data_IF_887245634201
#
_entry.id   IF_887245634201
#
_cell.length_a   1.000
_cell.length_b   1.000
_cell.length_c   1.000
_cell.angle_alpha   90.00
_cell.angle_beta   90.00
_cell.angle_gamma   90.00
#
_symmetry.space_group_name_H-M   'P 1'
#
loop_
_entity.id
_entity.type
_entity.pdbx_description
1 polymer ?
#
# COMPACT_ATOMS: atom_id res chain seq x y z
N UNK A 1 20.75 15.29 -1.97
CA UNK A 1 20.77 16.12 -3.39
C UNK A 1 18.98 16.29 -3.54
N UNK A 2 18.65 17.39 -4.11
CA UNK A 2 17.32 17.83 -4.07
C UNK A 2 16.99 17.40 -5.63
N UNK A 3 16.84 16.15 -6.04
CA UNK A 3 16.28 14.79 -6.88
C UNK A 3 15.46 14.67 -7.53
N UNK A 4 15.13 14.51 -8.56
CA UNK A 4 13.18 13.69 -8.45
C UNK A 4 13.33 11.88 -7.82
N UNK A 5 13.16 11.51 -6.90
CA UNK A 5 12.74 10.19 -7.00
C UNK A 5 12.83 9.30 -8.10
N UNK A 6 12.64 8.88 -9.18
CA UNK A 6 12.88 8.09 -10.36
C UNK A 6 13.70 8.65 -11.32
N UNK A 7 13.72 9.71 -12.03
CA UNK A 7 14.38 10.16 -12.96
C UNK A 7 15.61 10.60 -12.77
N UNK A 8 15.91 11.19 -11.68
CA UNK A 8 16.43 11.58 -10.71
C UNK A 8 16.96 13.42 -11.51
N UNK A 9 16.01 13.97 -12.26
CA UNK A 9 16.58 15.19 -12.49
C UNK A 9 16.20 16.18 -11.70
N UNK A 10 17.39 17.24 -12.03
CA UNK A 10 17.33 18.46 -10.61
C UNK A 10 15.94 18.79 -10.44
N UNK A 11 15.39 18.94 -8.88
CA UNK A 11 14.11 19.87 -8.42
C UNK A 11 14.62 20.89 -8.27
N UNK A 12 13.62 21.85 -8.95
CA UNK A 12 13.95 23.39 -8.37
C UNK A 12 13.80 23.33 -6.77
N UNK A 13 14.86 24.01 -6.04
CA UNK A 13 14.39 24.18 -4.76
C UNK A 13 13.66 25.04 -3.97
N UNK A 14 12.73 26.12 -5.13
CA UNK A 14 11.71 26.63 -5.09
C UNK A 14 10.18 26.49 -5.03
N UNK A 15 9.53 25.94 -3.62
CA UNK A 15 8.30 25.69 -3.40
C UNK A 15 7.73 24.49 -4.20
N UNK A 16 6.63 24.06 -3.25
CA UNK A 16 5.96 23.37 -3.72
C UNK A 16 4.61 23.19 -5.17
N UNK A 17 5.14 24.02 -5.56
CA UNK A 17 4.30 24.19 -7.07
C UNK A 17 5.36 23.49 -8.17
N UNK A 18 6.52 23.43 -8.14
CA UNK A 18 7.47 22.72 -8.91
C UNK A 18 7.80 21.21 -9.05
N UNK A 19 7.28 20.87 -8.15
CA UNK A 19 7.39 19.31 -7.12
C UNK A 19 6.74 18.95 -6.49
N UNK A 20 6.26 17.70 -6.31
CA UNK A 20 4.96 17.42 -5.42
C UNK A 20 5.57 16.04 -5.08
N UNK A 21 5.24 15.53 -3.25
CA UNK A 21 5.54 14.79 -2.76
C UNK A 21 4.80 13.36 -3.01
N UNK A 22 5.35 12.28 -2.74
CA UNK A 22 4.88 10.99 -3.24
C UNK A 22 4.02 10.64 -1.83
N UNK A 23 2.73 10.11 -1.43
CA UNK A 23 2.34 9.51 -0.44
C UNK A 23 2.56 8.29 0.05
N UNK A 24 3.07 7.45 -1.33
CA UNK A 24 4.11 6.17 -1.26
C UNK A 24 4.92 6.10 -0.82
N UNK A 25 5.70 6.67 -1.61
CA UNK A 25 7.64 6.43 -1.34
C UNK A 25 7.87 7.54 -0.09
N UNK A 26 7.14 8.53 0.08
CA UNK A 26 8.13 9.78 0.98
C UNK A 26 8.69 10.90 0.31
N UNK A 27 9.47 10.62 -0.77
CA UNK A 27 10.11 11.13 -1.80
C UNK A 27 9.39 12.79 -2.39
N UNK A 28 10.37 13.05 -3.08
CA UNK A 28 9.80 14.24 -3.84
C UNK A 28 9.64 14.12 -5.53
N UNK A 29 8.91 14.52 -6.27
CA UNK A 29 8.89 14.10 -7.91
C UNK A 29 8.92 15.26 -8.77
N UNK A 30 9.31 15.43 -10.00
CA UNK A 30 9.16 16.52 -10.75
C UNK A 30 7.57 16.02 -11.48
N UNK A 31 6.79 16.84 -11.70
CA UNK A 31 5.12 16.90 -12.26
C UNK A 31 5.11 15.96 -13.39
N UNK A 32 6.28 15.52 -14.22
CA UNK A 32 5.92 14.17 -15.05
C UNK A 32 6.21 12.98 -14.34
N UNK A 33 6.95 12.63 -13.92
CA UNK A 33 6.99 11.45 -12.83
C UNK A 33 5.87 11.29 -11.44
N UNK A 34 4.91 12.19 -11.40
CA UNK A 34 4.22 12.45 -10.52
C UNK A 34 2.66 13.16 -11.02
N UNK A 35 2.14 12.87 -12.06
CA UNK A 35 1.02 13.04 -12.25
C UNK A 35 -0.26 13.97 -12.08
N UNK A 36 -0.38 13.12 -10.24
CA UNK A 36 -1.39 13.19 -9.56
C UNK A 36 -2.20 12.05 -9.71
N UNK A 37 -1.99 10.66 -9.74
CA UNK A 37 -2.46 9.62 -9.63
C UNK A 37 -2.35 9.23 -8.12
N UNK A 38 -3.98 8.64 -8.11
CA UNK A 38 -4.24 8.22 -6.62
C UNK A 38 -4.43 7.14 -6.30
N UNK A 39 -3.92 6.56 -5.47
CA UNK A 39 -4.19 5.29 -5.06
C UNK A 39 -4.31 5.28 -3.48
N UNK A 40 -5.30 4.50 -2.81
CA UNK A 40 -4.93 3.69 -1.13
C UNK A 40 -3.16 3.27 -0.96
N UNK A 41 -3.00 3.34 -0.14
CA UNK A 41 -1.71 3.13 0.93
C UNK A 41 -1.94 1.77 1.71
N UNK A 42 -1.12 0.53 1.21
CA UNK A 42 -0.62 -0.16 1.81
C UNK A 42 -0.61 -0.10 3.21
N UNK A 43 0.15 0.87 3.79
CA UNK A 43 0.96 1.05 4.77
C UNK A 43 0.26 1.91 5.87
N UNK A 44 -0.92 2.46 4.97
CA UNK A 44 -1.76 3.13 6.15
C UNK A 44 -3.30 2.68 6.00
N UNK A 45 -3.48 1.57 5.33
CA UNK A 45 -4.37 0.73 5.49
C UNK A 45 -4.25 -0.26 6.66
N UNK A 46 -3.14 -0.58 6.74
CA UNK A 46 -2.64 -1.74 7.88
C UNK A 46 -2.78 -0.78 9.20
N UNK A 47 -2.00 0.43 9.24
CA UNK A 47 -1.47 0.57 10.62
C UNK A 47 -2.98 1.65 11.27
N UNK A 48 -3.81 1.95 10.17
CA UNK A 48 -4.72 3.09 10.15
C UNK A 48 -6.09 2.91 10.27
N UNK A 49 -6.08 1.53 9.20
CA UNK A 49 -7.28 1.12 8.59
C UNK A 49 -7.71 2.26 7.36
N UNK A 50 -7.13 2.97 6.98
CA UNK A 50 -7.12 4.17 6.21
C UNK A 50 -7.31 3.42 4.42
N UNK A 51 -8.43 3.53 3.87
CA UNK A 51 -8.61 3.46 2.49
C UNK A 51 -8.47 4.39 1.37
N UNK A 52 -8.63 6.08 2.30
CA UNK A 52 -8.87 6.95 1.36
C UNK A 52 -7.36 6.82 0.33
N UNK A 53 -8.04 7.45 -1.02
CA UNK A 53 -6.88 7.56 -2.31
C UNK A 53 -5.79 8.75 -1.91
N UNK A 54 -4.48 8.77 -1.96
CA UNK A 54 -3.72 10.12 -1.89
C UNK A 54 -3.17 9.71 -2.89
N UNK A 55 -2.63 11.30 -3.42
CA UNK A 55 -1.23 11.46 -4.57
C UNK A 55 0.09 10.23 -4.46
N UNK A 56 0.07 9.57 -5.70
CA UNK A 56 1.20 9.29 -5.70
C UNK A 56 2.08 9.09 -6.87
N UNK A 57 3.09 8.66 -6.90
CA UNK A 57 4.05 8.78 -8.28
C UNK A 57 3.76 8.11 -9.28
N UNK A 58 3.82 8.02 -10.48
CA UNK A 58 3.20 7.18 -11.62
C UNK A 58 3.68 5.51 -11.01
N UNK A 59 5.46 5.75 -10.98
CA UNK A 59 6.13 4.05 -10.71
C UNK A 59 5.18 3.86 -9.47
N UNK A 60 4.86 4.26 -8.35
CA UNK A 60 4.84 3.91 -7.27
C UNK A 60 2.83 3.67 -7.46
N UNK A 61 2.52 4.17 -8.52
CA UNK A 61 0.97 3.99 -8.87
C UNK A 61 0.94 2.26 -9.62
N UNK A 62 1.80 2.35 -10.61
CA UNK A 62 1.72 0.97 -11.76
C UNK A 62 2.74 -0.34 -10.54
N UNK A 63 3.27 0.17 -9.77
CA UNK A 63 3.51 -1.20 -8.61
C UNK A 63 2.66 -1.40 -8.09
N UNK A 64 2.05 -0.89 -7.76
CA UNK A 64 0.45 -1.17 -6.75
C UNK A 64 -0.57 -1.21 -7.33
N UNK A 65 -0.98 -1.15 -8.92
CA UNK A 65 -1.85 -2.02 -9.67
C UNK A 65 -1.04 -2.97 -9.78
N UNK A 66 0.02 -3.74 -10.04
CA UNK A 66 0.43 -4.91 -10.38
C UNK A 66 0.27 -5.84 -9.28
N UNK A 67 0.18 -5.76 -7.68
CA UNK A 67 0.48 -6.63 -6.94
C UNK A 67 -0.88 -6.51 -5.98
N UNK A 68 -1.76 -5.15 -6.21
CA UNK A 68 -3.10 -5.39 -5.66
C UNK A 68 -3.41 -6.41 -4.93
N UNK A 69 -3.83 -7.14 -6.15
CA UNK A 69 -4.82 -8.73 -6.13
C UNK A 69 -3.91 -9.80 -5.60
N UNK A 70 -2.65 -9.49 -5.53
CA UNK A 70 -1.68 -10.61 -4.86
C UNK A 70 -1.30 -10.38 -3.46
N UNK A 71 -1.63 -11.63 -2.61
CA UNK A 71 -1.18 -11.97 -1.29
C UNK A 71 0.34 -11.23 -1.17
N UNK A 72 0.66 -10.47 -1.13
CA UNK A 72 1.82 -10.04 -0.59
C UNK A 72 2.04 -9.69 0.82
N UNK A 73 0.96 -9.40 1.37
CA UNK A 73 1.25 -8.84 2.53
C UNK A 73 0.60 -10.23 4.15
N UNK A 74 1.12 -10.48 4.91
CA UNK A 74 0.75 -11.03 6.03
C UNK A 74 -0.14 -10.19 7.07
N UNK A 75 -0.62 -10.35 7.40
CA UNK A 75 -1.62 -9.07 8.46
C UNK A 75 -0.99 -8.96 9.59
N UNK A 76 -0.88 -10.60 10.27
CA UNK A 76 -0.71 -10.80 11.76
C UNK A 76 1.17 -10.39 11.82
N UNK A 77 2.02 -10.69 10.81
CA UNK A 77 2.81 -10.45 11.16
C UNK A 77 3.56 -9.13 11.73
N UNK A 78 3.15 -8.05 11.09
CA UNK A 78 3.00 -6.80 11.10
C UNK A 78 1.92 -6.07 12.20
N UNK A 79 0.96 -6.20 12.38
CA UNK A 79 0.08 -5.62 13.01
C UNK A 79 -1.28 -6.67 13.88
N UNK A 80 -0.53 -7.32 15.23
CA UNK A 80 -1.80 -7.99 15.30
C UNK A 80 -2.97 -7.66 15.91
N UNK A 81 -3.10 -6.26 16.32
CA UNK A 81 -3.83 -5.49 17.21
C UNK A 81 -5.19 -5.19 15.82
N UNK A 82 -5.01 -5.39 14.65
CA UNK A 82 -5.85 -5.07 14.07
C UNK A 82 -7.35 -6.16 13.84
N UNK A 83 -6.51 -7.08 14.07
CA UNK A 83 -7.67 -8.37 14.65
C UNK A 83 -8.80 -7.83 15.71
N UNK A 84 -8.18 -7.32 16.68
CA UNK A 84 -8.94 -7.23 18.10
C UNK A 84 -10.05 -5.73 17.89
N UNK A 85 -9.36 -5.17 16.92
CA UNK A 85 -9.91 -3.60 16.86
C UNK A 85 -11.24 -3.46 15.95
N UNK A 86 -11.16 -4.92 14.56
CA UNK A 86 -11.86 -4.84 13.53
C UNK A 86 -12.60 -5.61 13.37
N UNK A 87 -13.79 -6.12 13.46
CA UNK A 87 -14.63 -7.40 13.91
C UNK A 87 -14.66 -7.58 12.81
N UNK A 88 -15.13 -7.45 11.34
CA UNK A 88 -15.03 -7.60 10.39
C UNK A 88 -13.59 -9.34 9.86
N UNK A 89 -12.40 -8.35 10.19
CA UNK A 89 -11.10 -8.87 9.79
C UNK A 89 -10.81 -9.92 10.75
N UNK A 90 -11.38 -9.99 12.21
CA UNK A 90 -11.15 -11.12 12.73
C UNK A 90 -11.92 -12.28 12.59
N UNK A 91 -13.53 -12.06 12.05
CA UNK A 91 -14.52 -12.91 11.36
C UNK A 91 -13.98 -13.53 10.13
N UNK A 92 -13.01 -12.49 9.20
CA UNK A 92 -12.82 -13.66 7.71
C UNK A 92 -11.10 -14.01 7.98
N UNK A 93 -10.63 -14.08 9.08
CA UNK A 93 -9.18 -14.72 9.52
C UNK A 93 -9.74 -15.79 10.37
N UNK A 94 -10.80 -15.86 11.08
CA UNK A 94 -11.51 -16.97 11.57
C UNK A 94 -12.02 -18.26 10.65
N UNK A 95 -12.76 -17.38 9.44
CA UNK A 95 -13.34 -18.41 8.49
C UNK A 95 -12.62 -18.75 7.74
N UNK A 96 -11.12 -18.06 6.94
CA UNK A 96 -10.14 -18.62 6.35
C UNK A 96 -9.23 -19.97 6.99
N UNK A 97 -9.05 -19.75 8.59
CA UNK A 97 -8.55 -21.04 9.09
C UNK A 97 -9.31 -22.11 9.61
N UNK A 98 -11.00 -21.99 9.44
CA UNK A 98 -11.79 -22.77 8.89
C UNK A 98 -11.70 -23.58 7.58
N UNK A 99 -11.66 -22.67 6.86
CA UNK A 99 -11.25 -23.40 5.31
C UNK A 99 -9.55 -23.99 5.48
N UNK A 100 -9.09 -23.84 5.84
CA UNK A 100 -7.54 -24.48 6.00
C UNK A 100 -7.71 -25.55 6.33
N UNK A 101 -8.17 -25.67 7.97
CA UNK A 101 -8.50 -26.91 8.41
C UNK A 101 -9.50 -27.93 7.60
N UNK A 102 -10.29 -27.53 7.08
CA UNK A 102 -11.48 -28.47 5.93
C UNK A 102 -10.66 -28.94 4.53
N UNK A 103 -9.50 -27.86 3.85
CA UNK A 103 -9.06 -28.39 3.28
C UNK A 103 -7.74 -29.18 3.52
N UNK A 104 -6.99 -29.79 4.56
CA UNK A 104 -6.71 -30.12 5.27
C UNK A 104 -7.11 -31.57 5.33
N UNK A 105 -8.16 -31.67 5.87
CA UNK A 105 -8.83 -32.93 5.97
C UNK A 105 -9.22 -33.42 4.85
N UNK A 106 -9.91 -32.83 3.60
CA UNK A 106 -9.93 -33.74 2.20
C UNK A 106 -8.88 -33.68 1.47
N UNK A 107 -7.49 -33.18 1.73
CA UNK A 107 -6.82 -33.62 1.01
C UNK A 107 -5.77 -35.00 2.32
N UNK A 108 -6.30 -35.56 3.12
CA UNK A 108 -5.69 -36.41 3.61
C UNK A 108 -6.96 -38.07 3.65
N UNK A 109 -7.61 -37.82 3.39
CA UNK A 109 -8.76 -38.38 2.98
C UNK A 109 -8.77 -39.21 1.45
#
# INVERSE_FOLDING_TARGET
DFRCGFCKTYLPKIGLKHCRKCDYSGLHYCLQCHVGDLHAIPARIIRNWDFTLYPIARQAFTLLEMIWTRKVIRLSNICDHLFDVIPILAKTSKMRKNLSDINFYIQKC
#
